data_IF_077669811944
#
_entry.id   IF_077669811944
#
_cell.length_a   1.000
_cell.length_b   1.000
_cell.length_c   1.000
_cell.angle_alpha   90.00
_cell.angle_beta   90.00
_cell.angle_gamma   90.00
#
_symmetry.space_group_name_H-M   'P 1'
#
loop_
_entity.id
_entity.type
_entity.pdbx_description
1 polymer ?
#
# COMPACT_ATOMS: atom_id res chain seq x y z
N UNK A 1 27.87 11.46 -0.53
CA UNK A 1 27.52 10.51 -1.68
C UNK A 1 26.14 10.33 -0.94
N UNK A 2 26.23 9.13 -0.01
CA UNK A 2 24.62 8.64 0.61
C UNK A 2 24.33 9.61 1.11
N UNK A 3 24.05 11.23 1.62
CA UNK A 3 23.46 11.61 2.28
C UNK A 3 22.22 12.23 1.13
N UNK A 4 23.06 12.52 0.17
CA UNK A 4 22.15 13.18 -1.45
C UNK A 4 21.00 12.38 -1.82
N UNK A 5 21.46 11.12 -1.46
CA UNK A 5 20.67 9.99 -2.28
C UNK A 5 19.69 9.52 -1.12
N UNK A 6 19.66 9.76 0.00
CA UNK A 6 18.67 9.85 1.06
C UNK A 6 17.48 10.73 1.36
N UNK A 7 18.06 12.05 0.70
CA UNK A 7 17.37 13.18 0.73
C UNK A 7 16.69 12.88 -0.41
N UNK A 8 17.35 12.71 -1.13
CA UNK A 8 15.89 12.64 -3.22
C UNK A 8 15.52 11.45 -2.94
N UNK A 9 15.49 10.15 -2.18
CA UNK A 9 14.75 8.66 -1.87
C UNK A 9 13.51 9.19 -0.74
N UNK A 10 13.58 10.01 0.02
CA UNK A 10 12.65 10.27 0.68
C UNK A 10 11.98 11.64 0.38
N UNK A 11 12.41 12.56 -0.48
CA UNK A 11 11.65 13.16 -1.29
C UNK A 11 10.81 12.64 -2.45
N UNK A 12 11.45 11.72 -3.04
CA UNK A 12 10.55 11.15 -4.30
C UNK A 12 9.67 10.65 -3.61
N UNK A 13 9.68 9.99 -2.54
CA UNK A 13 8.81 8.50 -1.67
C UNK A 13 7.84 9.55 -1.14
N UNK A 14 8.09 10.77 -0.55
CA UNK A 14 6.50 11.76 0.16
C UNK A 14 5.79 12.14 -1.04
N UNK A 15 6.60 13.03 -2.46
CA UNK A 15 6.04 13.26 -3.68
C UNK A 15 5.20 11.90 -4.06
N UNK A 16 5.37 10.69 -4.40
CA UNK A 16 4.58 9.63 -5.05
C UNK A 16 3.32 9.74 -3.72
N UNK A 17 3.51 9.95 -2.51
CA UNK A 17 2.55 9.46 -2.08
C UNK A 17 1.95 10.61 -1.52
N UNK A 18 2.04 11.85 -1.74
CA UNK A 18 0.76 12.85 -1.98
C UNK A 18 0.16 13.17 -3.41
N UNK A 19 0.45 12.07 -4.49
CA UNK A 19 -0.34 12.03 -5.65
C UNK A 19 -1.22 10.43 -4.78
N UNK A 20 -1.26 9.81 -4.05
CA UNK A 20 -2.58 8.93 -3.40
C UNK A 20 -3.59 9.71 -3.00
N UNK A 21 -4.30 9.05 -4.08
CA UNK A 21 -6.15 9.94 -3.26
C UNK A 21 -6.59 9.18 -2.44
N UNK A 22 -6.77 9.89 -1.26
CA UNK A 22 -7.12 9.51 0.44
C UNK A 22 -8.45 9.05 0.29
N UNK A 23 -9.41 9.72 -0.10
CA UNK A 23 -10.92 9.40 -0.43
C UNK A 23 -10.64 7.70 -1.37
N UNK A 24 -10.38 7.63 -2.53
CA UNK A 24 -10.12 6.08 -2.66
C UNK A 24 -9.62 4.98 -1.75
N UNK A 25 -8.39 5.48 -1.03
CA UNK A 25 -7.70 4.54 -0.23
C UNK A 25 -9.04 4.31 1.08
N UNK A 26 -9.50 5.27 1.77
CA UNK A 26 -10.64 5.24 2.41
C UNK A 26 -11.43 4.31 1.94
N UNK A 27 -12.37 4.75 0.64
CA UNK A 27 -12.95 3.65 0.63
C UNK A 27 -13.29 2.16 0.10
N UNK A 28 -11.13 2.13 0.03
CA UNK A 28 -11.13 0.59 -0.29
C UNK A 28 -10.76 -0.20 0.92
N UNK A 29 -10.74 0.71 2.08
CA UNK A 29 -10.49 0.32 3.78
C UNK A 29 -11.59 -0.50 4.09
N UNK A 30 -13.01 0.71 3.42
CA UNK A 30 -14.00 0.90 3.91
C UNK A 30 -14.95 -0.81 3.51
N UNK A 31 -14.50 -1.38 2.33
CA UNK A 31 -14.79 -2.82 1.62
C UNK A 31 -14.12 -3.74 2.38
N UNK A 32 -12.81 -3.75 2.92
CA UNK A 32 -11.77 -4.63 3.49
C UNK A 32 -12.17 -4.69 4.95
N UNK A 33 -12.94 -4.15 5.67
CA UNK A 33 -13.63 -3.98 6.64
C UNK A 33 -14.86 -4.42 6.85
N UNK A 34 -15.63 -4.12 5.29
CA UNK A 34 -17.06 -4.86 5.14
C UNK A 34 -16.46 -6.21 5.09
N UNK A 35 -16.23 -6.81 3.96
CA UNK A 35 -15.48 -8.08 3.52
C UNK A 35 -15.26 -9.00 5.01
N UNK A 36 -14.47 -8.60 5.70
CA UNK A 36 -13.88 -9.15 7.10
C UNK A 36 -15.61 -9.24 8.09
N UNK A 37 -16.20 -8.40 8.39
CA UNK A 37 -17.74 -8.04 8.75
C UNK A 37 -19.00 -9.36 8.67
N UNK A 38 -19.14 -9.14 7.13
CA UNK A 38 -19.64 -10.48 6.41
C UNK A 38 -18.98 -11.57 6.52
N UNK A 39 -17.93 -12.34 6.89
CA UNK A 39 -17.13 -13.49 7.15
C UNK A 39 -16.64 -14.03 5.44
N UNK A 40 -16.00 -12.58 4.73
CA UNK A 40 -15.93 -13.53 3.49
C UNK A 40 -14.23 -13.66 3.65
N UNK A 41 -13.42 -13.53 2.56
CA UNK A 41 -12.42 -14.25 2.28
C UNK A 41 -11.36 -13.42 1.00
N UNK A 42 -10.55 -12.87 1.43
CA UNK A 42 -9.58 -12.12 0.67
C UNK A 42 -8.70 -12.66 -0.18
N UNK A 43 -8.51 -12.97 -1.37
CA UNK A 43 -7.10 -13.36 -1.96
C UNK A 43 -5.78 -12.48 -2.35
N UNK A 44 -5.11 -12.19 -2.51
CA UNK A 44 -4.08 -11.49 -2.80
C UNK A 44 -2.89 -12.05 -3.31
N UNK A 45 -2.58 -11.66 -4.39
CA UNK A 45 -1.46 -12.11 -5.46
C UNK A 45 -0.57 -10.77 -5.92
N UNK A 46 0.97 -11.36 -6.21
CA UNK A 46 1.54 -10.17 -6.68
C UNK A 46 3.04 -11.08 -7.48
N UNK A 47 3.84 -10.33 -7.67
CA UNK A 47 4.95 -10.38 -8.36
C UNK A 47 5.98 -10.13 -8.08
N UNK A 48 7.21 -10.15 -8.04
CA UNK A 48 8.70 -10.69 -7.12
C UNK A 48 8.22 -9.52 -6.00
N UNK A 49 8.88 -8.41 -5.98
CA UNK A 49 8.49 -7.68 -4.86
C UNK A 49 6.98 -7.42 -3.88
N UNK A 50 6.23 -7.41 -5.11
CA UNK A 50 5.00 -7.36 -4.82
C UNK A 50 4.30 -8.36 -4.43
N UNK A 51 5.09 -9.55 -4.31
CA UNK A 51 4.30 -10.89 -4.08
C UNK A 51 4.54 -10.82 -2.36
N UNK A 52 5.79 -10.30 -1.81
CA UNK A 52 5.87 -10.15 -0.92
C UNK A 52 4.81 -9.51 0.22
N UNK A 53 4.66 -8.17 -0.16
CA UNK A 53 3.95 -7.34 0.55
C UNK A 53 2.75 -8.42 0.37
N UNK A 54 2.19 -9.21 -0.85
CA UNK A 54 0.80 -10.18 -0.41
C UNK A 54 0.82 -11.17 0.75
N UNK A 55 1.85 -11.48 0.64
CA UNK A 55 2.18 -12.74 1.53
C UNK A 55 2.16 -11.89 2.91
N UNK A 56 2.42 -10.84 3.01
CA UNK A 56 2.49 -10.45 4.15
C UNK A 56 0.96 -9.52 4.82
N UNK A 57 0.19 -9.65 3.78
CA UNK A 57 -1.02 -8.92 4.41
C UNK A 57 -2.00 -10.29 5.10
N UNK A 58 -2.38 -10.06 6.52
CA UNK A 58 -2.36 -10.96 7.32
C UNK A 58 -3.63 -10.44 7.73
#
# INVERSE_FOLDING_TARGET
MTRTFLERYFSESAEVARQLDVELVDRMVGRLVRLRGDGGRLFLCGVGGSAGNCSHAV
#
